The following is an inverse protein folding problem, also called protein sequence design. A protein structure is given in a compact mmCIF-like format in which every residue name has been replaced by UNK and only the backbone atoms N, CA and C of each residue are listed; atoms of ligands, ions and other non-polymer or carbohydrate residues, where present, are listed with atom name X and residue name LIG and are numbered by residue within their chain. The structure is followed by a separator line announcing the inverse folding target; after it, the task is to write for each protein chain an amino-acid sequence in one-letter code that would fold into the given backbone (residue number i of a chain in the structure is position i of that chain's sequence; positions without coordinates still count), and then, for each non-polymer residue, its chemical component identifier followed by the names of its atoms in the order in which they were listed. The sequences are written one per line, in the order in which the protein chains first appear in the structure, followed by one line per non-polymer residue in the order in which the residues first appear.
data_IF_294096545091
#
_entry.id   IF_294096545091
#
_cell.length_a   1.000
_cell.length_b   1.000
_cell.length_c   1.000
_cell.angle_alpha   90.00
_cell.angle_beta   90.00
_cell.angle_gamma   90.00
#
_symmetry.space_group_name_H-M   'P 1'
#
loop_
_entity.id
_entity.type
_entity.pdbx_description
1 polymer ?
#
# COMPACT_ATOMS: atom_id res chain seq x y z
N UNK A 1 -19.20 0.74 -26.75
CA UNK A 1 -17.89 -0.07 -27.28
C UNK A 1 -16.90 1.21 -26.66
N UNK A 2 -16.61 2.00 -25.83
CA UNK A 2 -15.40 2.63 -25.67
C UNK A 2 -14.47 1.75 -24.32
N UNK A 3 -13.27 1.38 -25.04
CA UNK A 3 -11.94 0.96 -24.11
C UNK A 3 -11.56 2.55 -23.33
N UNK A 4 -11.69 2.27 -21.87
CA UNK A 4 -11.04 3.30 -21.06
C UNK A 4 -9.62 3.46 -21.15
N UNK A 5 -9.16 4.35 -21.29
CA UNK A 5 -7.33 4.00 -21.33
C UNK A 5 -7.24 4.14 -19.95
N UNK A 6 -6.46 2.87 -19.94
CA UNK A 6 -5.55 2.90 -18.63
C UNK A 6 -4.92 4.15 -18.61
N UNK A 7 -4.92 3.94 -17.23
CA UNK A 7 -3.69 5.21 -16.67
C UNK A 7 -2.61 4.76 -16.76
N UNK A 8 -1.78 6.60 -16.82
CA UNK A 8 -0.56 6.60 -17.24
C UNK A 8 0.77 6.74 -16.73
N UNK A 9 0.03 6.41 -14.91
CA UNK A 9 1.01 5.93 -13.57
C UNK A 9 0.61 4.88 -13.36
N UNK A 10 1.49 3.88 -13.28
CA UNK A 10 1.79 3.15 -12.84
C UNK A 10 2.26 2.90 -11.42
N UNK A 11 2.25 3.20 -10.46
CA UNK A 11 3.60 3.20 -8.84
C UNK A 11 3.55 1.73 -8.88
N UNK A 12 4.62 1.37 -8.66
CA UNK A 12 5.07 -0.43 -8.39
C UNK A 12 5.80 -0.10 -6.57
N UNK A 13 5.07 -1.03 -6.05
CA UNK A 13 5.26 -1.05 -4.59
C UNK A 13 5.54 -2.05 -4.03
N UNK A 14 7.14 -1.96 -3.84
CA UNK A 14 7.27 -3.61 -3.04
C UNK A 14 7.12 -3.65 -1.54
N UNK A 15 6.61 -4.42 -1.00
CA UNK A 15 6.02 -5.09 0.45
C UNK A 15 7.66 -6.12 1.20
N UNK A 16 8.15 -6.26 1.69
CA UNK A 16 8.78 -7.13 2.61
C UNK A 16 8.37 -7.72 3.80
N UNK A 17 6.99 -8.65 3.69
CA UNK A 17 6.64 -9.24 4.72
C UNK A 17 7.49 -10.31 5.25
N UNK A 18 7.35 -10.73 6.99
CA UNK A 18 8.08 -12.26 7.40
C UNK A 18 6.89 -12.82 7.26
N UNK A 19 6.71 -13.76 6.74
CA UNK A 19 5.51 -14.66 6.77
C UNK A 19 4.25 -14.75 6.59
N UNK A 20 3.20 -15.81 7.34
CA UNK A 20 2.03 -15.85 6.84
C UNK A 20 1.49 -16.27 8.28
N UNK A 21 0.48 -15.17 8.71
CA UNK A 21 -0.49 -15.38 10.27
C UNK A 21 -1.01 -16.71 10.04
N UNK A 22 -0.80 -17.59 10.90
CA UNK A 22 -1.09 -18.60 11.35
C UNK A 22 -2.39 -19.09 12.41
N UNK A 23 -3.45 -19.44 12.36
CA UNK A 23 -4.17 -19.40 13.56
C UNK A 23 -3.72 -19.88 15.20
N UNK A 24 -2.63 -20.82 14.61
CA UNK A 24 -2.60 -21.96 15.42
C UNK A 24 -1.63 -21.48 16.80
N UNK A 25 -1.81 -20.40 18.13
CA UNK A 25 -0.92 -20.19 19.04
C UNK A 25 0.15 -20.50 19.55
N UNK A 26 1.14 -20.61 19.03
CA UNK A 26 2.15 -21.05 19.79
C UNK A 26 3.29 -19.55 19.91
N UNK A 27 4.13 -19.51 20.42
CA UNK A 27 4.69 -18.06 20.91
C UNK A 27 5.14 -17.72 19.34
N UNK A 28 4.33 -16.76 18.84
CA UNK A 28 5.37 -16.37 17.83
C UNK A 28 5.92 -15.35 18.24
N UNK A 29 7.10 -15.56 17.17
CA UNK A 29 8.21 -14.58 16.95
C UNK A 29 7.92 -13.18 16.57
N UNK A 30 8.28 -12.25 17.73
CA UNK A 30 7.81 -10.78 17.43
C UNK A 30 7.46 -10.04 15.77
N UNK A 31 8.20 -10.94 14.99
CA UNK A 31 8.31 -10.64 13.84
C UNK A 31 7.55 -11.05 12.49
N UNK A 32 7.20 -11.73 13.43
CA UNK A 32 5.76 -12.67 12.11
C UNK A 32 4.91 -11.61 11.57
N UNK A 33 4.71 -12.03 10.33
CA UNK A 33 4.06 -10.47 9.47
C UNK A 33 4.57 -9.18 9.50
N UNK A 34 5.62 -9.04 10.40
CA UNK A 34 5.91 -7.42 10.35
C UNK A 34 6.59 -6.75 9.07
N UNK A 35 6.75 -6.02 8.42
CA UNK A 35 6.79 -4.92 7.91
C UNK A 35 8.24 -5.06 7.64
N UNK A 36 9.28 -4.96 7.27
CA UNK A 36 10.32 -5.28 6.94
C UNK A 36 11.15 -3.35 6.03
N UNK A 37 10.91 -3.99 4.28
CA UNK A 37 11.40 -2.87 3.50
C UNK A 37 10.36 -2.39 2.64
N UNK A 38 10.37 -1.20 2.00
CA UNK A 38 9.51 -0.15 1.86
C UNK A 38 10.10 0.12 0.02
N UNK A 39 10.14 -0.42 -1.26
CA UNK A 39 10.41 0.72 -2.06
C UNK A 39 9.48 0.89 -3.53
N UNK A 40 9.51 1.76 -4.02
CA UNK A 40 8.49 2.32 -4.74
C UNK A 40 9.35 2.69 -6.33
N UNK A 41 8.65 2.54 -7.30
CA UNK A 41 8.84 3.00 -8.53
C UNK A 41 8.08 3.77 -9.08
N UNK A 42 8.10 4.66 -10.33
CA UNK A 42 7.66 5.68 -10.98
C UNK A 42 7.11 4.57 -12.25
N UNK A 43 6.31 4.29 -13.02
CA UNK A 43 6.37 4.08 -14.46
C UNK A 43 7.19 4.62 -15.61
N UNK A 44 7.58 5.68 -15.16
CA UNK A 44 8.84 6.81 -15.80
C UNK A 44 10.19 5.69 -15.72
N UNK A 45 10.43 5.57 -14.53
CA UNK A 45 11.40 4.84 -13.87
C UNK A 45 11.90 3.41 -14.39
N UNK A 46 10.19 2.51 -14.65
CA UNK A 46 10.57 1.17 -15.28
C UNK A 46 10.61 1.41 -16.69
N UNK A 47 10.46 2.62 -17.58
CA UNK A 47 11.07 2.54 -18.79
C UNK A 47 12.30 3.39 -18.92
N UNK A 48 13.07 3.38 -18.28
CA UNK A 48 14.28 3.91 -18.44
C UNK A 48 15.45 2.65 -17.98
N UNK A 49 17.02 2.35 -18.73
CA UNK A 49 17.69 1.64 -18.53
C UNK A 49 18.17 1.99 -17.20
N UNK A 50 18.57 2.61 -16.53
CA UNK A 50 18.57 2.77 -15.22
C UNK A 50 17.49 3.64 -14.23
N UNK A 51 17.21 2.48 -13.60
CA UNK A 51 15.82 3.25 -12.44
C UNK A 51 15.78 2.62 -11.28
N UNK A 52 16.60 3.29 -10.31
CA UNK A 52 16.46 3.32 -8.56
C UNK A 52 15.12 3.32 -7.94
N UNK A 53 14.50 2.69 -6.94
CA UNK A 53 13.69 2.60 -6.37
C UNK A 53 14.13 3.66 -5.58
N UNK A 54 13.18 4.50 -5.45
CA UNK A 54 12.91 5.46 -3.82
C UNK A 54 12.55 4.48 -2.59
N UNK A 55 12.73 4.92 -1.43
CA UNK A 55 12.22 4.53 -0.15
C UNK A 55 11.63 5.84 0.13
N UNK A 56 10.24 5.77 0.48
CA UNK A 56 9.69 6.56 1.59
C UNK A 56 10.12 6.71 2.83
N UNK A 57 9.78 7.92 3.96
CA UNK A 57 9.80 8.05 4.86
C UNK A 57 8.55 7.26 5.88
N UNK A 58 7.64 7.40 5.33
CA UNK A 58 6.14 6.74 5.54
C UNK A 58 5.67 6.05 4.68
N UNK A 59 4.71 4.43 5.07
CA UNK A 59 3.56 3.93 4.05
C UNK A 59 2.61 4.07 5.08
N UNK A 60 1.42 4.56 4.37
CA UNK A 60 0.30 4.81 4.64
C UNK A 60 -0.42 4.18 3.60
N UNK A 61 -0.96 3.14 4.61
CA UNK A 61 -2.27 2.29 3.68
C UNK A 61 -3.83 2.44 4.27
N UNK A 62 -4.42 2.88 3.10
CA UNK A 62 -5.52 3.82 3.10
C UNK A 62 -6.53 2.86 2.81
N UNK A 63 -6.94 2.13 3.72
CA UNK A 63 -8.91 1.40 3.34
C UNK A 63 -9.65 1.93 3.57
N UNK A 64 -10.41 2.05 1.91
CA UNK A 64 -11.67 3.18 1.81
C UNK A 64 -12.96 1.88 0.90
N UNK A 65 -13.56 2.85 0.40
CA UNK A 65 -14.65 2.50 -0.39
C UNK A 65 -15.37 3.93 -0.70
N UNK A 66 -16.03 3.69 -2.11
CA UNK A 66 -16.21 5.14 -2.54
C UNK A 66 -18.08 5.45 -1.94
N UNK A 67 -18.48 4.58 -1.56
CA UNK A 67 -20.06 4.64 -0.42
C UNK A 67 -19.53 5.31 0.25
N UNK A 68 -18.30 5.06 0.98
CA UNK A 68 -18.10 5.37 2.38
C UNK A 68 -17.63 7.38 2.51
N UNK A 69 -19.27 7.96 3.28
CA UNK A 69 -19.32 8.87 3.43
C UNK A 69 -18.02 9.77 3.97
N UNK A 70 -17.66 8.91 5.48
CA UNK A 70 -16.81 9.74 6.25
C UNK A 70 -15.02 9.40 5.42
N UNK A 71 -15.05 8.26 4.52
CA UNK A 71 -13.61 8.35 3.78
C UNK A 71 -13.58 9.34 3.22
N UNK A 72 -14.52 10.68 2.32
CA UNK A 72 -13.97 11.22 1.70
C UNK A 72 -13.37 12.31 2.06
N UNK A 73 -13.82 12.84 3.38
CA UNK A 73 -12.67 13.79 4.96
C UNK A 73 -11.44 12.99 4.91
N UNK A 74 -11.32 12.04 4.93
CA UNK A 74 -9.68 11.15 4.88
C UNK A 74 -8.84 11.19 3.86
N UNK A 75 -9.50 10.97 2.83
CA UNK A 75 -8.85 11.01 1.57
C UNK A 75 -8.04 12.59 1.45
N UNK A 76 -9.24 13.42 1.45
CA UNK A 76 -8.91 14.61 1.68
C UNK A 76 -7.64 15.05 2.59
N UNK A 77 -7.56 14.82 3.50
CA UNK A 77 -6.48 14.88 4.72
C UNK A 77 -5.04 14.20 3.79
N UNK A 78 -5.41 13.12 3.41
CA UNK A 78 -3.92 11.99 3.33
C UNK A 78 -3.39 13.03 1.40
N UNK A 79 -4.00 13.50 1.08
CA UNK A 79 -3.75 14.12 -0.34
C UNK A 79 -3.12 15.56 0.50
N UNK A 80 -2.95 15.64 1.34
CA UNK A 80 -1.96 16.81 2.05
C UNK A 80 -1.04 16.20 2.76
N UNK A 81 -0.52 14.95 3.10
CA UNK A 81 0.45 14.58 3.55
C UNK A 81 2.07 15.26 2.94
N UNK A 82 2.67 15.23 3.11
CA UNK A 82 4.68 15.16 2.36
C UNK A 82 4.58 14.50 1.33
N UNK A 83 5.09 15.00 0.37
CA UNK A 83 5.97 13.84 -1.02
C UNK A 83 6.54 12.94 -0.57
N UNK A 84 7.15 12.73 0.58
CA UNK A 84 7.92 11.70 0.85
C UNK A 84 7.06 10.40 1.89
N UNK A 85 5.85 10.69 2.23
CA UNK A 85 4.69 9.69 2.42
C UNK A 85 4.36 9.32 1.36
N UNK A 86 4.28 7.52 1.09
CA UNK A 86 3.68 6.73 0.54
C UNK A 86 2.27 6.36 0.58
N UNK A 87 1.26 7.18 -0.02
CA UNK A 87 -0.33 6.63 0.36
C UNK A 87 -0.64 5.88 -0.71
N UNK A 88 -1.06 3.98 0.41
CA UNK A 88 -1.59 3.04 -0.53
C UNK A 88 -3.16 3.20 -0.36
N UNK A 89 -3.70 3.66 -1.48
CA UNK A 89 -4.93 3.35 -1.43
C UNK A 89 -5.46 1.82 -1.53
N UNK A 90 -6.81 1.37 -0.76
CA UNK A 90 -7.29 -0.22 -1.06
C UNK A 90 -8.52 0.07 -0.90
N UNK A 91 -9.02 -0.14 -2.40
CA UNK A 91 -10.64 -0.58 -2.54
C UNK A 91 -11.04 -1.85 -1.96
N UNK A 92 -11.39 -2.17 -0.84
CA UNK A 92 -11.88 -3.73 -0.12
C UNK A 92 -13.00 -3.42 -0.17
N UNK A 93 -13.90 -2.87 -1.03
CA UNK A 93 -15.26 -3.07 -0.36
C UNK A 93 -15.80 -3.53 -1.96
N UNK A 94 -16.36 -5.25 -2.17
CA UNK A 94 -16.99 -5.35 -3.27
C UNK A 94 -17.83 -4.81 -4.05
N UNK A 95 -18.37 -3.49 -3.67
CA UNK A 95 -19.37 -2.86 -3.92
C UNK A 95 -18.58 -1.51 -4.59
N UNK A 96 -17.04 -1.60 -4.67
CA UNK A 96 -16.77 -0.59 -5.65
C UNK A 96 -16.17 -1.23 -7.29
N UNK A 97 -16.18 0.05 -7.77
CA UNK A 97 -15.80 -0.89 -9.57
C UNK A 97 -14.69 -1.10 -9.49
N UNK A 98 -13.83 -0.47 -8.61
CA UNK A 98 -12.17 -0.65 -8.35
C UNK A 98 -12.00 -1.51 -7.22
N UNK A 99 -12.91 -2.76 -6.81
CA UNK A 99 -12.31 -3.69 -5.72
C UNK A 99 -11.34 -4.49 -5.92
N UNK A 100 -10.42 -4.24 -5.50
CA UNK A 100 -9.31 -5.58 -5.44
C UNK A 100 -9.75 -6.79 -4.54
N UNK A 101 -9.73 -7.72 -4.85
CA UNK A 101 -9.85 -8.85 -4.00
C UNK A 101 -8.11 -9.20 -2.76
N UNK A 102 -7.41 -8.81 -3.13
CA UNK A 102 -6.26 -8.49 -2.41
C UNK A 102 -6.34 -7.72 -1.68
N UNK A 103 -6.49 -6.53 -1.70
CA UNK A 103 -7.28 -5.53 -0.94
C UNK A 103 -8.14 -5.81 0.42
N UNK A 104 -9.01 -6.80 -0.06
CA UNK A 104 -9.93 -7.11 0.77
C UNK A 104 -9.11 -8.41 1.63
N UNK A 105 -8.21 -9.07 1.07
CA UNK A 105 -7.72 -10.23 2.12
C UNK A 105 -6.93 -9.75 3.05
N UNK A 106 -6.04 -8.44 2.71
CA UNK A 106 -5.20 -7.85 3.42
C UNK A 106 -6.01 -7.11 4.54
N UNK A 107 -7.64 -6.34 4.12
CA UNK A 107 -8.05 -5.68 5.19
C UNK A 107 -8.64 -6.46 6.01
N UNK A 108 -9.42 -8.12 5.19
CA UNK A 108 -10.11 -9.05 6.50
C UNK A 108 -9.33 -10.03 7.15
N UNK A 109 -8.05 -10.28 6.65
CA UNK A 109 -6.86 -11.51 7.34
C UNK A 109 -5.81 -10.39 7.75
N UNK A 110 -5.08 -10.12 7.42
CA UNK A 110 -3.89 -9.41 7.39
C UNK A 110 -4.24 -7.99 8.76
N UNK A 111 -4.85 -7.11 8.77
CA UNK A 111 -5.06 -5.66 9.46
C UNK A 111 -6.63 -6.58 10.43
N UNK A 112 -7.33 -7.41 9.84
CA UNK A 112 -8.49 -8.01 10.64
C UNK A 112 -9.30 -6.40 11.10
N UNK A 113 -9.61 -5.65 9.71
CA UNK A 113 -10.20 -4.57 9.78
C UNK A 113 -11.73 -4.68 9.82
N UNK A 114 -12.45 -3.54 10.54
CA UNK A 114 -14.00 -3.79 11.06
C UNK A 114 -14.68 -3.09 10.03
N UNK A 115 -14.04 -1.64 9.90
CA UNK A 115 -14.93 -0.61 9.38
C UNK A 115 -14.51 0.38 8.28
N UNK A 116 -14.70 0.74 7.57
CA UNK A 116 -14.31 2.25 6.65
C UNK A 116 -14.66 3.55 7.11
N UNK A 117 -13.26 4.82 7.53
CA UNK A 117 -11.96 4.73 6.56
C UNK A 117 -11.26 3.71 7.91
N UNK A 118 -10.32 2.84 7.22
CA UNK A 118 -8.96 2.72 8.38
C UNK A 118 -7.65 2.55 7.42
N UNK A 119 -6.95 3.48 8.45
CA UNK A 119 -5.36 3.44 8.06
C UNK A 119 -4.31 3.12 8.76
N UNK A 120 -3.63 2.41 7.89
CA UNK A 120 -2.15 1.36 8.82
C UNK A 120 -1.10 2.32 8.34
N UNK A 121 -0.67 2.43 9.06
CA UNK A 121 1.02 3.36 9.51
C UNK A 121 2.07 2.58 9.62
N UNK A 122 3.05 2.63 8.78
CA UNK A 122 4.31 1.61 8.28
C UNK A 122 3.94 -0.20 8.67
N UNK A 123 2.80 -0.41 8.69
CA UNK A 123 2.27 -1.83 8.93
C UNK A 123 2.34 -2.32 10.06
N UNK A 124 2.10 -1.53 11.24
CA UNK A 124 1.87 -1.78 12.45
C UNK A 124 0.82 -0.66 13.45
N UNK A 125 1.08 0.41 12.78
CA UNK A 125 0.37 1.53 13.73
C UNK A 125 -1.53 1.58 13.14
N UNK A 126 -2.69 1.12 13.76
CA UNK A 126 -3.84 1.43 13.12
C UNK A 126 -4.60 2.27 14.14
N UNK A 127 -5.46 3.07 12.78
CA UNK A 127 -6.29 4.40 13.18
C UNK A 127 -7.48 3.98 12.18
N UNK A 128 -8.48 3.73 13.16
CA UNK A 128 -9.76 3.41 12.82
C UNK A 128 -11.33 4.50 12.66
N UNK A 129 -11.80 4.82 11.43
CA UNK A 129 -12.82 5.97 11.82
C UNK A 129 -12.37 7.16 11.46
N UNK A 130 -12.52 8.42 11.00
CA UNK A 130 -12.36 9.54 10.43
C UNK A 130 -11.89 10.54 11.65
N UNK A 131 -12.06 10.15 12.96
CA UNK A 131 -11.70 10.64 14.10
C UNK A 131 -10.08 10.36 14.26
N UNK A 132 -9.58 9.12 14.44
CA UNK A 132 -8.30 8.72 14.48
C UNK A 132 -7.45 9.13 12.89
N UNK A 133 -8.28 8.92 12.34
CA UNK A 133 -7.47 9.37 10.87
C UNK A 133 -7.16 10.54 10.63
N UNK A 134 -7.74 11.33 11.30
CA UNK A 134 -6.85 12.91 11.44
C UNK A 134 -5.43 13.09 12.64
N UNK A 135 -5.16 11.72 13.61
CA UNK A 135 -3.98 11.53 13.83
C UNK A 135 -3.38 11.30 13.84
N UNK A 136 -3.25 11.33 12.17
CA UNK A 136 -1.96 9.95 11.28
C UNK A 136 -0.60 10.84 11.11
N UNK A 137 -0.60 12.38 11.19
CA UNK A 137 0.35 13.04 11.27
C UNK A 137 1.37 12.84 12.37
N UNK A 138 0.79 12.52 13.24
CA UNK A 138 1.36 13.05 14.94
C UNK A 138 1.65 11.52 15.15
N UNK A 139 0.83 10.17 14.25
CA UNK A 139 1.24 9.02 14.78
C UNK A 139 2.84 8.99 13.48
N UNK A 140 2.73 9.63 12.36
CA UNK A 140 4.30 9.16 11.61
C UNK A 140 5.30 9.80 12.59
N UNK A 141 5.03 11.10 12.49
CA UNK A 141 6.15 12.24 13.65
C UNK A 141 6.80 11.09 14.60
N UNK A 142 5.94 10.43 15.36
CA UNK A 142 6.41 9.68 16.54
C UNK A 142 6.82 8.23 15.78
N UNK A 143 7.05 7.40 14.83
CA UNK A 143 7.21 6.62 14.79
C UNK A 143 7.77 6.96 13.08
N UNK A 144 8.75 6.60 12.81
CA UNK A 144 10.03 7.02 11.82
C UNK A 144 10.46 5.07 11.30
N UNK A 145 10.16 4.38 10.53
CA UNK A 145 10.45 3.09 10.47
C UNK A 145 12.12 2.73 9.73
N UNK A 146 12.91 2.32 9.72
CA UNK A 146 14.10 1.63 9.64
C UNK A 146 13.97 0.93 8.49
N UNK A 147 13.43 1.49 7.45
CA UNK A 147 13.84 0.43 6.40
C UNK A 147 14.64 -0.30 5.81
N UNK A 148 14.53 -1.74 5.96
CA UNK A 148 15.68 -2.83 5.75
C UNK A 148 14.83 -4.13 5.33
N UNK A 149 16.09 -4.47 4.08
CA UNK A 149 15.83 -5.97 4.01
C UNK A 149 15.82 -6.23 2.43
N UNK A 150 15.94 -5.16 1.98
CA UNK A 150 15.61 -5.42 -0.10
C UNK A 150 16.90 -4.54 -0.04
N UNK A 151 18.17 -5.35 -0.66
CA UNK A 151 19.44 -4.73 -0.70
C UNK A 151 20.08 -4.21 -1.99
N UNK A 152 19.35 -5.12 -3.28
CA UNK A 152 18.97 -4.79 -4.41
C UNK A 152 18.21 -4.89 -4.92
N UNK A 153 17.93 -3.48 -6.00
CA UNK A 153 16.62 -3.58 -7.13
C UNK A 153 16.85 -3.34 -8.11
N UNK A 154 16.43 -3.90 -9.05
CA UNK A 154 17.16 -3.82 -10.21
C UNK A 154 15.97 -3.90 -11.23
N UNK A 155 15.40 -3.27 -12.19
CA UNK A 155 14.38 -3.14 -13.21
C UNK A 155 15.15 -3.68 -14.64
N UNK A 156 15.49 -4.92 -15.48
CA UNK A 156 15.68 -4.55 -16.62
C UNK A 156 15.30 -5.69 -17.31
N UNK A 157 14.79 -5.13 -18.73
CA UNK A 157 14.25 -6.01 -19.78
C UNK A 157 12.45 -6.31 -19.05
N UNK A 158 11.83 -4.74 -18.31
CA UNK A 158 10.85 -6.01 -17.95
C UNK A 158 10.67 -6.55 -16.60
N UNK A 159 11.96 -7.13 -16.67
CA UNK A 159 11.69 -7.92 -15.30
C UNK A 159 12.38 -7.08 -14.04
N UNK A 160 11.47 -7.24 -13.24
CA UNK A 160 11.86 -6.48 -11.20
C UNK A 160 12.85 -7.63 -11.01
N UNK A 161 13.85 -7.53 -10.68
CA UNK A 161 14.85 -8.35 -9.63
C UNK A 161 15.23 -8.04 -8.34
N UNK A 162 15.47 -8.46 -7.18
CA UNK A 162 16.23 -8.17 -6.22
C UNK A 162 16.92 -9.35 -5.52
N UNK A 163 17.66 -8.05 -4.85
CA UNK A 163 18.19 -9.40 -3.84
C UNK A 163 18.25 -9.04 -2.36
N UNK A 164 17.25 -10.42 -1.20
CA UNK A 164 17.10 -9.82 0.15
C UNK A 164 18.06 -10.06 0.81
N UNK A 165 17.88 -9.61 2.22
CA UNK A 165 18.85 -9.97 3.33
C UNK A 165 17.94 -10.70 4.71
N UNK A 166 16.73 -10.74 4.09
CA UNK A 166 15.46 -11.23 5.05
C UNK A 166 14.85 -12.22 4.14
N UNK A 167 14.45 -13.22 5.04
CA UNK A 167 14.06 -14.47 4.47
C UNK A 167 12.31 -13.88 4.53
N UNK A 168 11.25 -14.43 3.47
CA UNK A 168 9.74 -13.58 3.69
C UNK A 168 8.92 -13.54 2.75
N UNK A 169 8.12 -12.39 2.25
CA UNK A 169 7.04 -12.53 1.33
C UNK A 169 7.45 -10.92 0.72
N UNK A 170 7.61 -11.22 -0.37
CA UNK A 170 7.94 -9.57 -1.28
C UNK A 170 6.35 -9.43 -1.97
N UNK A 171 5.57 -8.73 -1.31
CA UNK A 171 4.28 -8.00 -2.13
C UNK A 171 4.78 -7.12 -3.09
N UNK A 172 4.58 -7.21 -4.37
CA UNK A 172 4.18 -6.18 -5.43
C UNK A 172 3.18 -5.42 -5.92
N UNK A 173 2.37 -4.09 -5.31
CA UNK A 173 1.75 -3.65 -5.59
C UNK A 173 1.57 -2.92 -6.90
N UNK A 174 0.46 -2.64 -7.72
CA UNK A 174 0.20 -1.79 -8.76
C UNK A 174 -0.58 -1.02 -8.34
N UNK A 175 -0.56 0.57 -8.70
CA UNK A 175 -1.01 1.53 -8.49
C UNK A 175 -1.64 2.13 -10.01
N UNK A 176 -2.53 3.03 -9.32
CA UNK A 176 -3.27 3.94 -10.78
C UNK A 176 -4.11 4.87 -9.73
N UNK A 177 -4.15 5.97 -10.72
CA UNK A 177 -4.60 7.45 -10.13
C UNK A 177 -6.40 6.94 -10.64
N UNK A 178 -7.05 6.74 -10.02
CA UNK A 178 -8.21 6.53 -10.37
C UNK A 178 -9.71 7.80 -9.94
N UNK A 179 -10.84 7.47 -11.11
CA UNK A 179 -11.65 8.34 -10.50
C UNK A 179 -12.68 8.03 -9.13
N UNK A 180 -13.18 8.38 -8.05
CA UNK A 180 -13.80 8.21 -7.31
C UNK A 180 -15.79 8.10 -8.27
N UNK A 181 -16.11 6.91 -7.86
CA UNK A 181 -17.37 6.68 -8.65
C UNK A 181 -18.19 7.29 -8.60
N UNK A 182 -18.83 8.47 -7.80
CA UNK A 182 -19.47 9.09 -7.50
C UNK A 182 -19.39 10.47 -8.11
N UNK A 183 -18.22 11.11 -7.33
CA UNK A 183 -17.72 12.76 -7.77
C UNK A 183 -16.82 12.54 -8.71
N UNK A 184 -16.72 11.74 -9.17
CA UNK A 184 -15.07 11.59 -10.41
C UNK A 184 -13.67 12.54 -9.88
N UNK A 185 -13.45 12.56 -8.30
CA UNK A 185 -12.53 13.10 -7.79
C UNK A 185 -11.60 11.92 -8.12
N UNK A 186 -9.89 12.16 -8.61
CA UNK A 186 -8.88 11.86 -8.66
C UNK A 186 -8.31 11.10 -7.54
N UNK A 187 -8.62 9.75 -6.90
CA UNK A 187 -7.78 8.96 -5.90
C UNK A 187 -6.63 9.09 -6.66
N UNK A 188 -5.14 9.51 -6.16
CA UNK A 188 -3.90 9.46 -6.58
C UNK A 188 -3.17 8.06 -7.02
N UNK A 189 -3.68 7.15 -6.09
CA UNK A 189 -2.77 5.71 -5.86
C UNK A 189 -3.77 4.65 -5.16
N UNK A 190 -4.70 4.37 -6.03
CA UNK A 190 -5.49 2.72 -5.81
C UNK A 190 -4.48 1.98 -6.11
N UNK A 191 -4.67 0.79 -5.66
CA UNK A 191 -4.41 -0.80 -5.77
C UNK A 191 -5.32 -1.37 -6.78
N UNK A 192 -4.61 -1.84 -7.64
CA UNK A 192 -5.38 -2.29 -9.14
C UNK A 192 -4.85 -3.63 -9.28
N UNK A 193 -3.68 -4.13 -8.82
CA UNK A 193 -3.37 -5.69 -9.18
C UNK A 193 -2.46 -5.75 -7.77
N UNK A 194 -2.11 -6.88 -7.72
CA UNK A 194 -0.85 -7.29 -6.55
C UNK A 194 -0.10 -9.16 -7.45
N UNK A 195 1.36 -8.81 -6.78
CA UNK A 195 1.77 -10.30 -7.06
C UNK A 195 2.64 -10.40 -5.56
N UNK A 196 2.74 -11.60 -5.27
CA UNK A 196 3.79 -11.78 -4.28
C UNK A 196 4.21 -12.81 -4.72
N UNK A 197 6.05 -12.98 -4.43
CA UNK A 197 7.02 -14.16 -3.96
C UNK A 197 8.25 -14.13 -3.28
N UNK A 198 7.97 -15.47 -2.60
CA UNK A 198 8.89 -15.94 -1.40
C UNK A 198 10.11 -15.57 -1.57
N UNK A 199 11.17 -14.66 -0.62
CA UNK A 199 12.11 -14.14 -0.70
C UNK A 199 13.54 -14.81 0.10
#
# INVERSE_FOLDING_TARGET
MASSPWPALVLVLLVLNAGIVSANQTETDENEGALHDVRMFSQECMQNDTCEATKPTHLVEYFSADWCEPCVQVGEHLNNLSNDTLVLQHHSSPQDATFLSASKLKYDLEFRLLFYPSIVVNGNHLLTGSRQALDVSSVMENNTPEWSGLESLQVENNTLSWDASLNGTVSVWMLAPTPHQESGKIHPAVAYDRVSVEA
#
